data_IF_653083236773
#
_entry.id   IF_653083236773
#
_cell.length_a   1.000
_cell.length_b   1.000
_cell.length_c   1.000
_cell.angle_alpha   90.00
_cell.angle_beta   90.00
_cell.angle_gamma   90.00
#
_symmetry.space_group_name_H-M   'P 1'
#
loop_
_entity.id
_entity.type
_entity.pdbx_description
1 polymer ?
#
# COMPACT_ATOMS: atom_id res chain seq x y z
N UNK A 1 12.16 -4.47 5.37
CA UNK A 1 11.94 -3.35 4.45
C UNK A 1 12.37 -4.17 2.78
N UNK A 2 11.62 -4.01 1.70
CA UNK A 2 12.23 -4.40 0.60
C UNK A 2 13.31 -3.63 0.18
N UNK A 3 13.58 -2.13 0.65
CA UNK A 3 14.24 -1.25 -0.09
C UNK A 3 16.06 -1.97 0.91
N UNK A 4 16.71 -2.03 -0.38
CA UNK A 4 18.32 -2.46 -0.81
C UNK A 4 18.95 -1.09 -0.17
N UNK A 5 20.12 -1.55 0.35
CA UNK A 5 21.12 -0.18 0.37
C UNK A 5 21.64 -0.39 -1.18
N UNK A 6 21.81 1.19 -1.74
CA UNK A 6 22.00 1.58 -3.13
C UNK A 6 23.22 0.51 -3.55
N UNK A 7 24.54 -0.01 -2.74
CA UNK A 7 25.79 -0.49 -2.82
C UNK A 7 25.62 -2.01 -3.42
N UNK A 8 24.25 -2.62 -2.79
CA UNK A 8 23.51 -3.59 -3.31
C UNK A 8 22.78 -3.49 -4.38
N UNK A 9 22.44 -2.53 -5.44
CA UNK A 9 21.50 -2.85 -6.22
C UNK A 9 22.17 -2.59 -7.64
N UNK A 10 22.29 -2.98 -8.63
CA UNK A 10 22.53 -2.73 -10.11
C UNK A 10 22.12 -1.16 -10.89
N UNK A 11 21.14 -1.34 -10.55
CA UNK A 11 20.26 0.16 -10.65
C UNK A 11 19.34 0.79 -9.23
N UNK A 12 19.18 1.40 -9.23
CA UNK A 12 18.48 2.33 -7.79
C UNK A 12 16.78 3.05 -8.60
N UNK A 13 16.84 2.28 -9.78
CA UNK A 13 15.33 2.52 -10.76
C UNK A 13 15.25 1.56 -11.51
N UNK A 14 14.28 0.94 -11.76
CA UNK A 14 14.26 0.22 -13.47
C UNK A 14 14.11 1.12 -14.47
N UNK A 15 14.86 0.39 -15.41
CA UNK A 15 14.80 1.28 -16.86
C UNK A 15 13.33 1.34 -17.57
N UNK A 16 12.72 2.08 -18.03
CA UNK A 16 11.60 2.34 -18.59
C UNK A 16 11.10 0.87 -19.43
N UNK A 17 12.11 0.16 -20.30
CA UNK A 17 11.90 -0.88 -20.92
C UNK A 17 11.69 -2.21 -20.43
N UNK A 18 12.34 -2.03 -18.81
CA UNK A 18 11.87 -3.32 -18.05
C UNK A 18 10.74 -2.91 -17.04
N UNK A 19 10.46 -1.87 -17.16
CA UNK A 19 8.77 -1.39 -16.35
C UNK A 19 7.76 -1.61 -17.60
N UNK A 20 7.88 -1.45 -18.48
CA UNK A 20 7.09 -1.92 -19.60
C UNK A 20 7.06 -3.11 -19.70
N UNK A 21 7.77 -3.91 -20.23
CA UNK A 21 8.51 -5.58 -19.85
C UNK A 21 7.47 -6.10 -18.63
N UNK A 22 7.63 -5.74 -17.65
CA UNK A 22 6.70 -6.00 -16.80
C UNK A 22 5.16 -5.89 -16.87
N UNK A 23 5.09 -4.61 -17.43
CA UNK A 23 3.34 -4.30 -17.21
C UNK A 23 3.02 -4.96 -18.73
N UNK A 24 3.32 -5.14 -19.76
CA UNK A 24 3.43 -6.37 -20.65
C UNK A 24 2.92 -7.85 -20.42
N UNK A 25 3.60 -8.47 -19.34
CA UNK A 25 3.48 -9.67 -18.71
C UNK A 25 2.43 -9.86 -18.06
N UNK A 26 1.78 -8.60 -17.68
CA UNK A 26 0.29 -8.33 -16.26
C UNK A 26 -0.62 -8.40 -17.75
N UNK A 27 -0.74 -7.65 -18.98
CA UNK A 27 -1.48 -7.14 -19.62
C UNK A 27 -2.06 -8.94 -20.31
N UNK A 28 -0.36 -9.70 -20.35
CA UNK A 28 -1.04 -10.81 -20.97
C UNK A 28 -1.62 -11.77 -20.34
N UNK A 29 -1.86 -11.61 -18.73
CA UNK A 29 -2.44 -12.58 -18.06
C UNK A 29 -3.36 -11.70 -17.34
N UNK A 30 -4.18 -10.95 -18.36
CA UNK A 30 -5.04 -10.17 -17.90
C UNK A 30 -5.33 -9.54 -16.77
N UNK A 31 -4.00 -9.04 -16.23
CA UNK A 31 -4.22 -8.00 -14.77
C UNK A 31 -4.83 -7.08 -15.52
N UNK A 32 -5.61 -6.12 -14.69
CA UNK A 32 -5.99 -4.48 -15.01
C UNK A 32 -5.56 -3.98 -14.11
N UNK A 33 -4.67 -3.93 -13.48
CA UNK A 33 -4.05 -2.75 -12.50
C UNK A 33 -2.32 -3.06 -12.53
N UNK A 34 -2.07 -1.75 -12.28
CA UNK A 34 -0.22 -1.63 -12.61
C UNK A 34 -0.08 -0.76 -11.19
N UNK A 35 0.45 -1.59 -10.02
CA UNK A 35 0.70 -0.98 -8.82
C UNK A 35 2.27 -0.43 -8.53
N UNK A 36 2.30 0.70 -8.85
CA UNK A 36 3.83 1.57 -8.16
C UNK A 36 4.00 1.49 -7.00
N UNK A 37 4.76 0.43 -6.27
CA UNK A 37 5.57 0.47 -4.92
C UNK A 37 7.13 1.03 -5.23
N UNK A 38 7.69 1.99 -4.49
CA UNK A 38 8.63 2.62 -4.86
C UNK A 38 9.33 2.55 -2.75
N UNK A 39 10.53 3.03 -3.26
CA UNK A 39 11.30 3.84 -1.91
C UNK A 39 10.50 5.48 -2.09
N UNK A 40 11.13 6.46 -0.74
CA UNK A 40 10.52 7.22 -0.86
C UNK A 40 11.61 8.06 -0.77
N UNK A 41 11.59 8.84 -2.27
CA UNK A 41 12.25 9.78 -2.71
C UNK A 41 14.18 9.54 -2.23
N UNK A 42 14.59 8.84 -3.02
CA UNK A 42 15.72 8.10 -2.85
C UNK A 42 16.83 9.06 -3.04
N UNK A 43 16.55 10.47 -4.25
CA UNK A 43 16.95 11.18 -4.38
C UNK A 43 17.85 12.00 -3.32
N UNK A 44 17.10 12.30 -2.53
CA UNK A 44 17.22 13.28 -1.24
C UNK A 44 18.15 12.47 -0.19
N UNK A 45 18.34 11.59 -0.44
CA UNK A 45 19.62 10.28 0.54
C UNK A 45 20.69 10.11 -0.58
N UNK A 46 20.87 9.45 -1.21
CA UNK A 46 21.69 8.97 -2.01
C UNK A 46 21.68 9.52 -3.41
N UNK A 47 23.06 9.99 -2.96
CA UNK A 47 23.70 10.37 -4.72
C UNK A 47 23.57 10.03 -6.25
N UNK A 48 23.91 8.23 -5.81
CA UNK A 48 23.39 7.36 -6.96
C UNK A 48 22.27 7.48 -7.37
N UNK A 49 20.96 7.64 -6.60
CA UNK A 49 19.42 7.45 -6.88
C UNK A 49 19.72 9.17 -8.17
N UNK A 50 19.92 10.13 -7.53
CA UNK A 50 19.80 11.27 -8.03
C UNK A 50 20.69 11.49 -9.42
N UNK A 51 21.96 10.91 -9.37
CA UNK A 51 22.91 10.61 -11.04
C UNK A 51 22.28 9.86 -11.81
N UNK A 52 21.26 8.85 -11.45
CA UNK A 52 20.45 8.08 -12.00
C UNK A 52 19.43 8.79 -12.75
N UNK A 53 18.35 9.61 -11.42
CA UNK A 53 17.54 10.18 -12.43
C UNK A 53 18.04 10.99 -13.42
N UNK A 54 19.05 11.97 -13.46
CA UNK A 54 19.75 12.74 -14.27
C UNK A 54 19.83 12.58 -15.26
N UNK A 55 20.57 11.08 -15.34
CA UNK A 55 20.85 10.27 -16.86
C UNK A 55 19.44 9.59 -17.40
N UNK A 56 18.34 9.53 -16.23
CA UNK A 56 16.45 9.27 -17.11
C UNK A 56 16.48 10.64 -17.90
N UNK A 57 16.91 11.69 -17.81
CA UNK A 57 16.56 13.06 -17.89
C UNK A 57 15.16 13.36 -17.09
N UNK A 58 15.19 13.09 -15.67
CA UNK A 58 14.21 13.58 -14.75
C UNK A 58 14.80 13.88 -13.58
N UNK A 59 14.42 15.08 -12.53
CA UNK A 59 14.80 15.55 -11.46
C UNK A 59 14.39 14.87 -10.27
N UNK A 60 13.50 14.75 -10.40
CA UNK A 60 12.61 13.67 -8.85
C UNK A 60 11.77 12.17 -9.47
N UNK A 61 12.00 11.66 -8.74
CA UNK A 61 11.29 10.39 -8.11
C UNK A 61 9.65 10.31 -8.65
N UNK A 62 9.37 11.25 -8.01
CA UNK A 62 7.76 11.29 -8.40
C UNK A 62 7.70 11.88 -10.29
N UNK A 63 8.25 12.63 -10.31
CA UNK A 63 8.52 12.91 -11.71
C UNK A 63 8.76 11.43 -12.98
N UNK A 64 9.60 10.91 -12.53
CA UNK A 64 10.00 9.40 -13.47
C UNK A 64 8.80 8.22 -12.75
N UNK A 65 8.16 8.36 -11.66
CA UNK A 65 6.68 7.85 -11.50
C UNK A 65 6.02 8.13 -11.94
N UNK A 66 5.72 9.46 -12.67
CA UNK A 66 4.34 10.10 -13.37
C UNK A 66 4.74 9.67 -15.04
N UNK A 67 6.00 9.64 -15.06
CA UNK A 67 6.45 9.39 -16.74
C UNK A 67 6.31 7.98 -16.74
N UNK A 68 6.58 7.25 -16.24
CA UNK A 68 6.33 5.81 -16.12
C UNK A 68 5.09 5.46 -15.98
N UNK A 69 4.34 5.83 -14.75
CA UNK A 69 2.69 5.62 -15.00
C UNK A 69 1.70 5.89 -16.38
N UNK A 70 2.18 6.96 -16.85
CA UNK A 70 1.85 7.31 -17.69
C UNK A 70 2.10 6.51 -19.21
N UNK A 71 3.22 5.91 -19.54
CA UNK A 71 3.81 5.12 -20.20
C UNK A 71 3.35 3.46 -20.11
N UNK A 72 2.80 3.24 -18.87
CA UNK A 72 2.42 2.12 -18.47
C UNK A 72 0.86 1.93 -19.56
N UNK A 73 -0.05 3.15 -18.47
CA UNK A 73 -1.17 3.10 -18.81
C UNK A 73 -1.46 3.13 -20.79
N UNK A 74 -0.13 3.94 -21.86
CA UNK A 74 -0.67 4.86 -23.13
C UNK A 74 -0.72 3.27 -23.38
N UNK A 75 0.63 2.68 -23.08
CA UNK A 75 0.82 0.94 -23.87
C UNK A 75 0.55 -0.21 -23.65
N UNK A 76 -0.46 -0.37 -22.46
CA UNK A 76 -0.61 -1.64 -21.88
C UNK A 76 -2.42 -1.59 -22.10
N UNK A 77 -2.79 -0.58 -21.38
CA UNK A 77 -4.04 -0.06 -20.55
C UNK A 77 -4.05 -0.62 -19.24
N UNK A 78 -3.20 -1.03 -19.09
CA UNK A 78 -3.56 -1.15 -17.51
C UNK A 78 -3.04 -0.39 -16.27
N UNK A 79 -4.38 -0.11 -15.35
CA UNK A 79 -4.57 1.32 -14.73
C UNK A 79 -3.57 1.66 -13.23
N UNK A 80 -2.82 2.72 -13.64
CA UNK A 80 -1.83 2.96 -12.46
C UNK A 80 -2.51 3.52 -11.00
N UNK A 81 -2.35 2.17 -9.93
CA UNK A 81 -2.46 2.76 -8.51
C UNK A 81 -0.94 3.42 -8.32
N UNK A 82 -0.69 4.21 -7.98
CA UNK A 82 1.00 5.09 -7.13
C UNK A 82 1.18 4.79 -5.55
N UNK A 83 1.66 4.13 -5.15
CA UNK A 83 2.16 4.05 -3.70
C UNK A 83 3.70 4.47 -3.49
N UNK A 84 3.99 6.19 -3.63
CA UNK A 84 5.51 7.05 -3.32
C UNK A 84 5.75 7.08 -2.18
N UNK A 85 5.03 7.22 -1.41
CA UNK A 85 5.63 7.27 0.06
C UNK A 85 4.76 8.60 0.16
N UNK A 86 5.34 9.65 1.11
CA UNK A 86 4.66 11.15 1.14
C UNK A 86 5.19 11.94 -0.02
N UNK A 87 3.52 12.40 0.02
CA UNK A 87 3.58 13.64 -1.39
C UNK A 87 2.95 15.09 -0.76
N UNK A 88 3.80 16.08 -1.53
CA UNK A 88 3.15 17.47 -1.08
C UNK A 88 1.89 17.34 -1.76
N UNK A 89 0.96 18.55 -2.12
CA UNK A 89 -0.29 18.99 -2.77
C UNK A 89 0.15 18.92 -4.21
N UNK A 90 1.31 19.49 -4.61
CA UNK A 90 1.63 19.73 -5.75
C UNK A 90 2.19 18.68 -6.63
N UNK A 91 2.88 17.87 -5.27
CA UNK A 91 3.81 16.31 -6.53
C UNK A 91 1.92 15.47 -6.78
N UNK A 92 0.81 15.35 -5.63
CA UNK A 92 -0.38 14.69 -5.87
C UNK A 92 -1.10 14.95 -7.12
N UNK A 93 -0.74 16.21 -6.82
CA UNK A 93 -2.12 17.28 -8.18
C UNK A 93 -1.39 17.12 -9.83
N UNK A 94 0.20 16.77 -10.06
CA UNK A 94 0.74 16.62 -11.20
C UNK A 94 0.41 14.78 -11.20
N UNK A 95 0.84 13.81 -9.91
CA UNK A 95 0.05 12.56 -10.45
C UNK A 95 -1.49 12.05 -10.84
N UNK A 96 -2.29 12.91 -10.32
CA UNK A 96 -3.81 12.70 -10.43
C UNK A 96 -4.03 12.37 -12.01
N UNK A 97 -2.98 12.74 -12.82
CA UNK A 97 -3.32 13.21 -14.50
C UNK A 97 -2.96 11.86 -14.46
N UNK A 98 -2.13 10.92 -14.31
CA UNK A 98 -1.54 9.82 -14.77
C UNK A 98 -1.86 8.60 -13.58
N UNK A 99 -2.45 8.83 -12.59
CA UNK A 99 -3.36 7.58 -12.02
C UNK A 99 -4.70 7.54 -11.68
N UNK A 100 -5.20 5.98 -11.36
CA UNK A 100 -6.82 5.94 -11.41
C UNK A 100 -7.02 6.36 -9.19
N UNK A 101 -5.80 6.10 -8.77
CA UNK A 101 -6.23 6.08 -7.51
C UNK A 101 -4.77 6.01 -6.81
N UNK A 102 -4.46 6.52 -5.35
CA UNK A 102 -3.04 6.72 -4.76
C UNK A 102 -2.85 5.62 -3.22
N UNK A 103 -1.92 5.47 -2.73
CA UNK A 103 -1.47 4.50 -1.63
C UNK A 103 -0.95 5.39 -0.51
N UNK A 104 -0.79 5.37 0.39
CA UNK A 104 -0.16 5.65 1.55
C UNK A 104 -0.26 4.75 2.36
N UNK A 105 0.99 4.06 3.26
CA UNK A 105 0.98 2.91 4.07
C UNK A 105 0.95 3.93 5.64
N UNK A 106 -0.28 4.34 6.36
CA UNK A 106 -0.21 5.16 7.71
C UNK A 106 1.24 4.48 8.36
N UNK A 107 0.23 2.80 8.87
CA UNK A 107 1.09 2.51 9.82
C UNK A 107 0.99 2.63 10.99
N UNK A 108 1.19 3.63 11.75
CA UNK A 108 0.85 4.09 12.78
C UNK A 108 0.54 5.35 13.11
N UNK A 109 -0.23 6.25 13.79
CA UNK A 109 -0.19 7.74 14.32
C UNK A 109 0.68 7.65 15.36
N UNK A 110 1.01 6.93 15.68
CA UNK A 110 1.91 6.92 17.32
C UNK A 110 3.31 7.53 16.93
N UNK A 111 3.70 8.76 17.48
CA UNK A 111 4.75 9.60 17.65
C UNK A 111 5.65 8.88 18.20
N UNK A 112 5.78 7.56 19.51
CA UNK A 112 6.03 6.87 20.08
C UNK A 112 6.91 6.06 19.64
N UNK A 113 6.71 5.44 18.82
CA UNK A 113 7.06 4.37 17.54
C UNK A 113 8.36 5.19 16.71
N UNK A 114 8.28 6.16 16.54
CA UNK A 114 9.82 7.43 15.92
C UNK A 114 10.67 7.58 16.64
N UNK A 115 10.36 7.35 18.25
CA UNK A 115 11.18 7.94 18.90
C UNK A 115 12.75 7.23 19.35
N UNK A 116 13.63 7.12 20.10
CA UNK A 116 14.61 6.38 20.15
C UNK A 116 14.72 4.95 20.75
N UNK A 117 14.62 4.08 19.91
CA UNK A 117 13.97 3.02 20.12
C UNK A 117 12.91 1.91 19.54
N UNK A 118 12.10 2.63 19.10
CA UNK A 118 11.52 2.43 18.23
C UNK A 118 11.44 1.89 16.82
N UNK A 119 10.54 1.05 16.00
CA UNK A 119 10.61 0.79 14.78
C UNK A 119 10.69 1.84 14.03
N UNK A 120 10.25 2.81 13.75
CA UNK A 120 10.36 4.09 13.04
C UNK A 120 11.51 4.55 13.43
N UNK A 121 12.18 4.84 14.43
CA UNK A 121 13.43 5.62 14.56
C UNK A 121 14.46 5.79 13.21
N UNK A 122 14.66 7.15 13.42
CA UNK A 122 15.86 7.71 12.21
C UNK A 122 14.99 7.42 10.84
N UNK A 123 14.02 7.07 10.35
CA UNK A 123 13.24 6.67 8.97
C UNK A 123 12.18 8.17 9.08
N UNK A 124 12.82 9.47 8.43
CA UNK A 124 11.44 10.41 8.75
C UNK A 124 10.20 10.69 7.74
N UNK A 125 10.46 9.40 6.83
CA UNK A 125 9.82 8.76 5.95
C UNK A 125 8.64 8.18 6.53
N UNK A 126 8.37 8.10 8.12
CA UNK A 126 7.87 7.10 8.59
C UNK A 126 7.14 8.23 10.07
N UNK A 127 7.47 9.55 9.76
CA UNK A 127 7.06 10.53 10.72
C UNK A 127 5.05 10.58 10.58
N UNK A 128 4.45 10.15 11.64
CA UNK A 128 2.94 10.38 11.38
C UNK A 128 1.88 11.44 10.98
N UNK A 129 2.60 12.93 11.57
CA UNK A 129 2.03 13.65 11.11
C UNK A 129 2.26 14.34 9.36
N UNK A 130 3.62 13.73 8.80
CA UNK A 130 4.02 13.75 7.67
C UNK A 130 2.41 13.02 6.44
N UNK A 131 2.70 11.75 7.14
CA UNK A 131 1.86 10.73 6.49
C UNK A 131 0.32 11.10 6.55
N UNK A 132 -0.29 11.58 7.43
CA UNK A 132 -1.50 12.03 7.85
C UNK A 132 -1.54 13.17 7.02
N UNK A 133 -1.13 14.12 6.86
CA UNK A 133 -0.93 15.26 5.75
C UNK A 133 -0.89 14.76 4.81
N UNK A 134 -0.45 13.75 4.33
CA UNK A 134 -0.71 13.13 2.68
C UNK A 134 -2.03 12.50 2.56
N UNK A 135 -2.30 11.77 3.29
CA UNK A 135 -3.63 11.48 3.71
C UNK A 135 -4.67 12.30 2.95
N UNK A 136 -4.51 13.59 3.75
CA UNK A 136 -5.10 14.75 4.15
C UNK A 136 -5.26 15.96 2.94
N UNK A 137 -3.84 15.84 2.03
CA UNK A 137 -3.82 16.09 0.73
C UNK A 137 -4.75 15.29 -0.61
N UNK A 138 -4.84 13.91 -0.28
CA UNK A 138 -5.38 13.68 -1.33
C UNK A 138 -7.31 13.23 -0.80
N UNK A 139 -7.56 13.94 -0.21
CA UNK A 139 -8.84 14.64 0.32
C UNK A 139 -8.81 15.66 -0.06
N UNK A 140 -8.35 16.51 -0.03
CA UNK A 140 -8.19 17.64 -0.41
C UNK A 140 -8.71 17.78 -2.23
N UNK A 141 -8.08 16.82 -2.24
CA UNK A 141 -7.97 16.70 -4.17
C UNK A 141 -8.84 16.06 -4.99
N UNK A 142 -9.53 15.53 -3.87
CA UNK A 142 -10.45 14.48 -4.14
C UNK A 142 -9.64 13.21 -4.98
N UNK A 143 -8.78 13.30 -4.02
CA UNK A 143 -7.95 11.50 -4.92
C UNK A 143 -8.46 10.01 -3.97
N UNK A 144 -9.28 9.09 -4.55
CA UNK A 144 -9.11 7.71 -4.25
C UNK A 144 -7.60 7.40 -3.27
N UNK A 145 -7.87 6.98 -2.08
CA UNK A 145 -6.64 6.57 -1.52
C UNK A 145 -7.03 5.40 -0.75
N UNK A 146 -5.80 4.33 -0.83
CA UNK A 146 -5.40 3.37 0.02
C UNK A 146 -4.76 3.16 1.54
N UNK A 147 -5.12 3.35 2.39
CA UNK A 147 -4.16 3.37 3.51
C UNK A 147 -3.97 1.87 4.38
N UNK A 148 -2.90 2.32 5.69
CA UNK A 148 -3.14 1.10 6.22
C UNK A 148 -2.70 1.19 7.87
N UNK A 149 -2.75 0.38 8.54
CA UNK A 149 -2.32 0.33 9.75
C UNK A 149 -1.74 -0.84 10.07
N UNK A 150 -0.07 -1.04 10.48
CA UNK A 150 1.14 -2.18 10.42
C UNK A 150 1.02 -2.46 12.28
N UNK A 151 0.66 -4.04 12.42
CA UNK A 151 0.27 -4.47 13.83
C UNK A 151 1.48 -5.16 14.08
N UNK A 152 1.48 -5.19 15.17
CA UNK A 152 3.39 -6.21 15.83
C UNK A 152 4.63 -5.54 15.86
N UNK A 153 4.63 -4.24 15.28
CA UNK A 153 5.79 -3.16 15.85
C UNK A 153 5.77 -2.99 16.87
N UNK A 154 5.43 -3.45 18.20
CA UNK A 154 6.00 -2.53 19.26
C UNK A 154 4.12 -1.58 19.84
N UNK A 155 3.26 -1.56 18.80
CA UNK A 155 2.59 -0.51 19.42
C UNK A 155 1.42 -0.88 20.33
N UNK A 156 0.95 -0.19 21.22
CA UNK A 156 -0.18 -0.45 22.06
C UNK A 156 -1.53 -0.84 21.62
N UNK A 157 -2.16 -1.15 21.50
CA UNK A 157 -4.30 -1.60 21.73
C UNK A 157 -4.79 -0.18 21.51
N UNK A 158 -4.26 0.84 22.48
CA UNK A 158 -4.73 2.05 22.61
C UNK A 158 -4.13 2.72 20.97
N UNK A 159 -2.91 2.88 20.78
CA UNK A 159 -1.98 3.52 20.00
C UNK A 159 -2.67 2.67 18.56
N UNK A 160 -3.26 1.29 18.25
CA UNK A 160 -3.64 0.93 17.06
C UNK A 160 -5.15 1.25 16.91
N UNK A 161 -5.85 1.59 18.18
CA UNK A 161 -7.45 2.23 17.79
C UNK A 161 -7.31 3.91 17.87
N UNK A 162 -6.43 4.66 18.25
CA UNK A 162 -5.96 5.77 17.51
C UNK A 162 -5.41 5.95 16.22
N UNK A 163 -4.74 4.87 15.71
CA UNK A 163 -4.64 5.26 14.33
C UNK A 163 -5.60 4.66 13.13
N UNK A 164 -6.60 3.59 13.66
CA UNK A 164 -7.98 3.73 12.95
C UNK A 164 -8.39 5.07 12.90
N UNK A 165 -9.02 5.47 14.02
CA UNK A 165 -9.53 6.92 14.39
C UNK A 165 -9.48 7.87 13.88
N UNK A 166 -7.59 8.21 13.43
CA UNK A 166 -7.27 9.46 13.13
C UNK A 166 -7.76 9.06 11.45
N UNK A 167 -7.28 7.93 10.74
CA UNK A 167 -7.78 7.81 9.71
C UNK A 167 -9.54 7.38 9.48
N UNK A 168 -10.19 7.09 10.13
CA UNK A 168 -11.88 7.31 10.23
C UNK A 168 -11.65 8.93 9.89
N UNK A 169 -11.66 9.40 10.94
CA UNK A 169 -11.47 11.00 10.78
C UNK A 169 -11.34 11.78 9.24
N UNK A 170 -10.28 11.20 8.79
CA UNK A 170 -9.93 11.62 7.47
C UNK A 170 -11.40 11.59 6.60
N UNK A 171 -11.14 10.44 6.22
CA UNK A 171 -12.76 9.59 5.53
C UNK A 171 -13.70 10.76 6.11
N UNK A 172 -14.34 10.83 7.06
CA UNK A 172 -15.43 11.73 7.40
C UNK A 172 -15.33 12.62 7.09
N UNK A 173 -14.51 13.52 6.97
CA UNK A 173 -13.82 15.13 6.48
C UNK A 173 -13.81 15.08 5.11
N UNK A 174 -13.50 14.29 4.08
CA UNK A 174 -13.40 14.64 2.73
C UNK A 174 -13.50 12.76 1.99
N UNK A 175 -14.35 11.78 2.19
CA UNK A 175 -15.27 10.43 1.93
C UNK A 175 -14.01 10.35 0.86
N UNK A 176 -12.45 10.20 1.34
CA UNK A 176 -11.62 9.95 -0.21
C UNK A 176 -10.89 8.68 0.16
N UNK A 177 -10.70 7.78 1.28
CA UNK A 177 -10.42 6.91 1.82
C UNK A 177 -11.17 5.74 1.24
N UNK A 178 -10.76 5.13 0.25
CA UNK A 178 -11.14 4.15 -0.39
C UNK A 178 -10.88 2.86 0.78
N UNK A 179 -9.82 2.38 0.66
CA UNK A 179 -9.59 0.61 1.35
C UNK A 179 -8.66 1.80 2.76
N UNK A 180 -8.59 0.30 3.79
CA UNK A 180 -8.08 0.57 4.83
C UNK A 180 -7.66 -1.25 5.34
N UNK A 181 -5.99 -1.48 5.07
CA UNK A 181 -5.67 -2.07 5.01
C UNK A 181 -5.00 -3.01 6.75
N UNK A 182 -6.01 -3.76 7.13
CA UNK A 182 -4.69 -4.39 8.04
C UNK A 182 -4.02 -5.38 7.81
N UNK A 183 -2.37 -5.07 8.02
CA UNK A 183 -0.88 -5.90 8.16
C UNK A 183 -0.62 -6.08 9.89
N UNK A 184 0.02 -7.28 9.45
CA UNK A 184 0.38 -7.45 10.24
C UNK A 184 2.02 -7.33 9.91
N UNK A 185 2.66 -7.40 11.12
CA UNK A 185 4.08 -7.65 11.07
C UNK A 185 5.01 -8.60 10.69
N UNK A 186 5.84 -9.16 9.69
CA UNK A 186 6.64 -10.33 9.58
C UNK A 186 8.25 -10.26 9.92
N UNK A 187 8.69 -10.35 11.15
CA UNK A 187 10.08 -10.07 10.85
C UNK A 187 10.63 -10.55 9.70
N UNK A 188 12.04 -9.71 9.10
CA UNK A 188 13.15 -9.51 8.24
C UNK A 188 14.41 -10.25 8.76
N UNK A 189 15.09 -11.14 8.17
CA UNK A 189 16.51 -11.34 8.73
C UNK A 189 17.41 -9.90 8.18
N UNK A 190 16.93 -9.51 7.28
CA UNK A 190 17.94 -8.31 7.18
C UNK A 190 17.62 -6.91 7.64
N UNK A 191 16.68 -6.65 8.62
CA UNK A 191 16.75 -5.48 9.56
C UNK A 191 16.66 -5.85 10.92
N UNK A 192 16.89 -4.45 11.88
CA UNK A 192 16.94 -4.42 13.11
C UNK A 192 15.63 -5.36 13.86
N UNK A 193 14.92 -5.30 13.32
CA UNK A 193 13.52 -6.12 14.01
C UNK A 193 13.35 -7.59 13.98
N UNK A 194 14.30 -8.43 13.35
CA UNK A 194 14.67 -9.67 12.86
C UNK A 194 14.08 -10.74 14.01
N UNK A 195 14.46 -10.14 15.42
CA UNK A 195 14.19 -11.02 16.24
C UNK A 195 13.27 -10.61 17.08
N UNK A 196 12.54 -9.72 16.68
CA UNK A 196 10.92 -9.31 17.33
C UNK A 196 9.87 -10.55 16.87
N UNK A 197 8.93 -10.48 17.59
CA UNK A 197 8.27 -11.49 17.61
C UNK A 197 6.91 -10.87 16.50
N UNK A 198 6.44 -11.70 15.62
CA UNK A 198 5.41 -11.34 14.67
C UNK A 198 4.05 -11.02 15.23
N UNK A 199 3.19 -10.12 14.85
CA UNK A 199 1.73 -9.97 15.70
C UNK A 199 1.45 -11.58 15.78
N UNK A 200 0.43 -11.06 16.86
CA UNK A 200 -0.34 -13.07 16.85
C UNK A 200 -1.60 -12.75 16.20
N UNK A 201 -1.84 -14.11 16.01
CA UNK A 201 -3.84 -14.25 15.34
C UNK A 201 -4.94 -13.89 16.09
N UNK A 202 -4.75 -13.97 16.99
CA UNK A 202 -5.34 -13.29 17.89
C UNK A 202 -5.67 -11.98 17.84
N UNK A 203 -4.13 -11.06 17.28
CA UNK A 203 -4.18 -10.02 17.59
C UNK A 203 -4.74 -9.42 15.87
N UNK A 204 -4.55 -9.77 15.00
CA UNK A 204 -4.90 -9.94 13.81
C UNK A 204 -6.47 -9.61 13.94
N UNK A 205 -7.15 -10.91 14.24
CA UNK A 205 -8.31 -11.02 14.33
C UNK A 205 -9.05 -9.93 15.07
N UNK A 206 -8.39 -9.20 16.21
CA UNK A 206 -9.11 -8.70 17.06
C UNK A 206 -9.27 -7.23 16.43
N UNK A 207 -7.57 -7.13 15.62
CA UNK A 207 -7.87 -5.59 15.05
C UNK A 207 -8.77 -5.15 13.88
N UNK A 208 -9.04 -6.34 13.05
CA UNK A 208 -9.68 -6.73 12.08
C UNK A 208 -11.16 -6.49 12.58
N UNK A 209 -11.46 -6.98 13.59
CA UNK A 209 -13.01 -6.72 13.49
C UNK A 209 -13.43 -5.10 14.58
N UNK A 210 -12.28 -4.92 15.56
CA UNK A 210 -12.35 -3.75 15.50
C UNK A 210 -12.49 -2.42 14.92
N UNK A 211 -11.44 -2.86 13.75
CA UNK A 211 -11.63 -2.24 12.40
C UNK A 211 -13.37 -1.88 11.80
N UNK A 212 -13.82 -3.00 11.90
CA UNK A 212 -14.85 -2.96 11.12
C UNK A 212 -15.90 -2.60 11.83
N UNK A 213 -16.02 -2.36 13.22
CA UNK A 213 -16.53 -1.87 14.16
C UNK A 213 -16.63 -0.18 13.83
N UNK A 214 -15.46 0.30 13.75
CA UNK A 214 -14.78 1.50 14.24
C UNK A 214 -15.29 2.00 12.36
N UNK A 215 -15.42 1.75 11.45
CA UNK A 215 -15.49 2.22 10.34
C UNK A 215 -16.85 1.62 9.63
N UNK A 216 -17.66 0.70 10.47
CA UNK A 216 -19.38 -0.05 10.10
C UNK A 216 -18.70 -0.54 8.58
N UNK A 217 -19.61 -0.74 8.29
CA UNK A 217 -20.15 -1.66 6.98
C UNK A 217 -20.16 -1.66 5.41
N UNK A 218 -19.74 0.20 5.31
CA UNK A 218 -19.59 0.64 4.13
C UNK A 218 -17.86 0.62 3.65
N UNK A 219 -17.15 0.67 4.75
CA UNK A 219 -15.44 1.21 4.74
C UNK A 219 -15.33 -0.40 4.04
N UNK A 220 -14.14 -0.38 2.67
CA UNK A 220 -13.37 -1.36 2.17
C UNK A 220 -12.24 -1.58 3.37
N UNK A 221 -12.39 -2.90 3.68
CA UNK A 221 -11.21 -3.39 4.55
C UNK A 221 -10.45 -4.76 4.13
N UNK A 222 -9.27 -4.44 3.93
CA UNK A 222 -8.50 -5.76 3.30
C UNK A 222 -7.73 -6.02 4.62
N UNK A 223 -7.49 -7.76 4.22
CA UNK A 223 -6.07 -7.96 4.86
C UNK A 223 -5.46 -9.03 3.55
N UNK A 224 -3.92 -8.60 3.39
CA UNK A 224 -3.10 -9.59 2.80
C UNK A 224 -3.21 -11.26 3.12
N UNK A 225 -3.83 -12.12 2.15
CA UNK A 225 -3.67 -13.19 2.26
C UNK A 225 -2.69 -13.70 2.17
N UNK A 226 -1.59 -13.59 1.60
CA UNK A 226 -0.49 -14.51 1.69
C UNK A 226 0.67 -14.27 3.19
N UNK A 227 0.17 -13.41 3.81
CA UNK A 227 0.74 -13.12 4.90
C UNK A 227 0.20 -14.33 6.05
N UNK A 228 -1.05 -14.63 5.74
CA UNK A 228 -1.94 -15.15 6.74
C UNK A 228 -3.02 -16.59 6.31
N UNK A 229 -1.88 -17.72 5.16
CA UNK A 229 -2.16 -18.31 4.83
C UNK A 229 -3.56 -19.57 5.78
N UNK A 230 -3.16 -19.51 6.62
CA UNK A 230 -3.25 -20.60 7.77
C UNK A 230 -4.50 -20.39 8.19
N UNK A 231 -5.13 -19.36 8.27
CA UNK A 231 -6.77 -18.84 8.96
C UNK A 231 -7.42 -17.84 8.14
N UNK A 232 -7.36 -17.79 7.10
CA UNK A 232 -8.74 -16.79 6.21
C UNK A 232 -9.32 -16.79 6.25
N UNK A 233 -10.28 -17.87 6.49
CA UNK A 233 -11.71 -18.27 7.05
C UNK A 233 -11.67 -17.36 7.90
N UNK A 234 -11.36 -17.74 9.16
CA UNK A 234 -11.44 -16.50 10.50
C UNK A 234 -11.45 -15.19 9.93
N UNK A 235 -10.17 -14.98 9.08
CA UNK A 235 -10.09 -13.39 8.80
C UNK A 235 -11.52 -12.87 7.90
N UNK A 236 -12.40 -13.70 7.19
CA UNK A 236 -13.60 -13.25 6.50
C UNK A 236 -14.44 -12.99 7.94
N UNK A 237 -14.62 -13.89 8.89
CA UNK A 237 -15.58 -13.76 9.89
C UNK A 237 -15.07 -12.46 11.09
N UNK A 238 -14.18 -11.58 10.54
CA UNK A 238 -14.20 -10.66 11.45
C UNK A 238 -14.25 -9.59 10.55
N UNK A 239 -15.12 -9.86 9.37
CA UNK A 239 -15.49 -8.68 8.47
C UNK A 239 -15.08 -8.25 7.23
N UNK A 240 -14.06 -8.49 6.90
CA UNK A 240 -12.93 -7.83 5.55
C UNK A 240 -14.01 -8.12 4.88
N UNK A 241 -14.07 -7.34 3.75
CA UNK A 241 -14.74 -7.47 2.55
C UNK A 241 -13.45 -7.21 1.03
N UNK A 242 -12.62 -7.64 1.40
CA UNK A 242 -11.51 -7.27 0.33
C UNK A 242 -10.04 -7.88 0.67
N UNK A 243 -9.35 -8.71 -0.62
CA UNK A 243 -8.11 -9.89 -0.11
C UNK A 243 -7.34 -8.60 -0.98
N UNK A 244 -7.53 -7.57 -1.23
CA UNK A 244 -6.60 -6.81 -2.14
C UNK A 244 -6.29 -7.53 -3.18
N UNK A 245 -4.65 -6.58 -3.87
CA UNK A 245 -4.51 -6.89 -5.04
C UNK A 245 -3.62 -8.35 -5.14
N UNK A 246 -3.92 -9.37 -5.73
CA UNK A 246 -3.04 -10.86 -6.13
C UNK A 246 -2.61 -10.73 -7.29
N UNK A 247 -1.04 -10.86 -7.11
CA UNK A 247 -0.46 -10.81 -8.63
C UNK A 247 -0.07 -12.20 -8.89
N UNK A 248 -0.73 -12.52 -10.23
CA UNK A 248 -0.23 -13.80 -11.15
C UNK A 248 1.13 -13.96 -11.67
N UNK A 249 2.18 -12.49 -11.65
CA UNK A 249 3.48 -12.30 -12.35
C UNK A 249 4.45 -12.15 -11.26
N UNK A 250 4.11 -11.50 -10.44
CA UNK A 250 5.36 -10.58 -9.62
C UNK A 250 5.21 -11.28 -8.07
N UNK A 251 5.85 -11.26 -7.44
CA UNK A 251 6.01 -11.84 -5.84
C UNK A 251 5.62 -10.61 -5.26
N UNK A 252 5.22 -10.82 -3.95
CA UNK A 252 5.41 -9.76 -3.02
C UNK A 252 6.64 -9.64 -2.34
N UNK A 253 6.92 -8.03 -3.48
CA UNK A 253 8.45 -7.51 -3.00
C UNK A 253 9.01 -7.06 -1.41
N UNK A 254 7.38 -6.94 -1.16
CA UNK A 254 8.31 -6.50 0.41
C UNK A 254 8.26 -7.83 1.48
N UNK A 255 7.06 -9.26 0.92
CA UNK A 255 7.25 -10.22 1.51
C UNK A 255 7.44 -11.43 0.73
N UNK A 256 9.03 -11.47 0.39
CA UNK A 256 8.90 -12.80 -1.42
C UNK A 256 9.10 -14.08 -0.48
N UNK A 257 9.01 -13.92 0.60
CA UNK A 257 8.85 -15.35 1.36
C UNK A 257 7.57 -15.78 1.63
N UNK A 258 6.20 -14.82 1.16
CA UNK A 258 5.01 -15.47 1.88
C UNK A 258 4.30 -14.91 -0.08
N UNK A 259 3.86 -16.20 -0.30
CA UNK A 259 3.90 -16.18 -1.96
C UNK A 259 2.47 -15.72 -2.19
N UNK A 260 1.87 -15.38 -3.08
CA UNK A 260 -0.10 -15.21 -3.20
C UNK A 260 -0.60 -16.97 -3.24
N UNK A 261 -1.76 -16.66 -2.57
CA UNK A 261 -2.83 -18.08 -2.84
C UNK A 261 -3.25 -17.73 -4.54
N UNK A 262 -3.78 -19.02 -4.69
CA UNK A 262 -4.54 -19.15 -5.88
C UNK A 262 -5.93 -18.20 -5.68
N UNK A 263 -6.24 -17.82 -6.78
CA UNK A 263 -7.24 -17.37 -7.05
C UNK A 263 -8.61 -18.33 -6.56
N UNK A 264 -8.29 -19.16 -7.15
CA UNK A 264 -9.71 -20.26 -7.12
C UNK A 264 -9.48 -20.52 -6.07
N UNK A 265 -8.44 -20.85 -5.13
CA UNK A 265 -8.31 -20.85 -3.61
C UNK A 265 -9.19 -20.09 -2.57
N UNK A 266 -9.41 -18.58 -2.54
CA UNK A 266 -9.89 -17.56 -2.44
C UNK A 266 -11.08 -17.60 -2.87
N UNK A 267 -11.69 -17.78 -3.88
CA UNK A 267 -12.75 -18.25 -4.29
C UNK A 267 -13.33 -19.14 -3.81
N UNK A 268 -12.76 -19.93 -3.48
CA UNK A 268 -14.08 -21.49 -2.90
C UNK A 268 -13.77 -21.03 -1.16
N UNK A 269 -13.32 -20.51 -0.57
CA UNK A 269 -12.53 -20.07 0.77
C UNK A 269 -14.09 -19.09 1.09
N UNK A 270 -13.95 -17.83 -0.21
CA UNK A 270 -15.22 -16.64 0.38
C UNK A 270 -16.48 -17.30 -0.08
N UNK A 271 -16.57 -18.35 -0.83
CA UNK A 271 -18.40 -19.00 -1.37
C UNK A 271 -18.76 -19.97 -0.24
N UNK A 272 -17.54 -20.75 0.40
CA UNK A 272 -17.79 -21.56 1.75
C UNK A 272 -18.53 -20.79 2.48
N UNK A 273 -18.55 -19.39 2.87
CA UNK A 273 -19.02 -18.33 3.97
C UNK A 273 -19.95 -17.88 3.79
N UNK A 274 -20.95 -18.13 2.37
CA UNK A 274 -21.63 -17.05 1.75
C UNK A 274 -21.73 -16.37 0.88
N UNK A 275 -20.77 -16.02 0.71
CA UNK A 275 -20.32 -14.55 0.28
C UNK A 275 -19.42 -15.24 -1.26
N UNK A 276 -19.39 -13.68 -2.18
CA UNK A 276 -18.51 -13.72 -3.33
C UNK A 276 -17.33 -13.22 -3.70
N UNK A 277 -16.61 -13.52 -4.59
CA UNK A 277 -15.51 -13.40 -4.77
C UNK A 277 -15.53 -12.36 -6.30
N UNK A 278 -15.56 -11.47 -6.48
CA UNK A 278 -15.50 -9.98 -7.16
C UNK A 278 -14.26 -9.52 -7.77
N UNK A 279 -14.22 -9.68 -8.69
CA UNK A 279 -12.51 -8.84 -9.27
C UNK A 279 -13.57 -7.33 -9.07
N UNK A 280 -12.13 -6.60 -8.87
CA UNK A 280 -12.65 -5.24 -8.98
C UNK A 280 -11.18 -4.43 -9.70
N UNK A 281 -11.04 -3.48 -10.14
CA UNK A 281 -10.54 -2.51 -10.54
C UNK A 281 -9.72 -1.72 -9.51
N UNK A 282 -8.18 -0.82 -9.48
CA UNK A 282 -7.54 -0.31 -8.53
C UNK A 282 -8.19 1.00 -8.32
N UNK A 283 -9.62 1.10 -8.31
CA UNK A 283 -10.11 2.40 -7.91
C UNK A 283 -11.72 1.66 -8.03
N UNK A 284 -12.74 1.83 -6.39
CA UNK A 284 -13.68 1.18 -6.14
C UNK A 284 -15.03 2.23 -7.31
N UNK A 285 -16.00 0.77 -7.33
CA UNK A 285 -16.87 1.39 -8.26
C UNK A 285 -17.72 2.99 -7.78
N UNK A 286 -17.70 3.29 -6.20
CA UNK A 286 -18.29 4.45 -5.61
C UNK A 286 -17.48 5.66 -6.17
N UNK A 287 -16.43 5.41 -6.15
CA UNK A 287 -15.62 6.85 -7.41
C UNK A 287 -15.81 7.25 -8.42
N UNK A 288 -15.58 5.70 -9.26
CA UNK A 288 -16.10 5.24 -10.58
C UNK A 288 -17.31 5.89 -10.94
N UNK A 289 -18.48 5.88 -10.41
CA UNK A 289 -20.03 6.36 -10.68
C UNK A 289 -20.45 7.65 -9.99
N UNK A 290 -19.28 8.52 -9.44
CA UNK A 290 -19.73 9.94 -8.71
C UNK A 290 -18.68 10.96 -9.65
N UNK A 291 -18.47 11.51 -10.58
CA UNK A 291 -17.85 12.18 -11.41
C UNK A 291 -17.28 13.77 -10.60
N UNK A 292 -17.63 13.51 -9.48
CA UNK A 292 -16.73 14.28 -8.54
C UNK A 292 -15.68 14.20 -8.28
N UNK A 293 -15.09 12.92 -8.43
CA UNK A 293 -13.64 12.16 -7.88
C UNK A 293 -12.77 12.55 -9.13
#
# INVERSE_FOLDING_TARGET
>A
TFAKAPKKLDSPYLEPEEVLSIAEQGKAQYVKEALFTLGEKPEMRYQVAKDHLEKLGFKTTIEYLGAMSKLVYEETGLLPHLNPGNMTLEEMEKLRECSVSMGIMLESSSERLCQKGGPHYGSPDKDPMARLETLKNAGKLRIPITTCILIGIGETIEERIQSLLDIRKLHQDYGHIQEVIIQNFIPKENTRMKKHSPASKEDLLWTLSAARIIFGKKMNIQCPPNLNSDYLDQILDCGINDWGGVSPITIDHVNPESPWPQIQQLEALTNDKGLELNERLAIYPEYIKDESW
#
